data_IF_926239901543
#
_entry.id   IF_926239901543
#
_cell.length_a   1.000
_cell.length_b   1.000
_cell.length_c   1.000
_cell.angle_alpha   90.00
_cell.angle_beta   90.00
_cell.angle_gamma   90.00
#
_symmetry.space_group_name_H-M   'P 1'
#
loop_
_entity.id
_entity.type
_entity.pdbx_description
1 polymer ?
#
# COMPACT_ATOMS: atom_id res chain seq x y z
N UNK A 1 23.60 24.79 -0.32
CA UNK A 1 24.04 23.46 -0.97
C UNK A 1 22.39 22.21 -1.00
N UNK A 2 21.22 22.77 -0.02
CA UNK A 2 19.58 22.08 -0.53
C UNK A 2 19.06 22.55 -2.16
N UNK A 3 19.59 23.59 -2.47
CA UNK A 3 19.20 23.39 -4.47
C UNK A 3 19.69 22.50 -5.01
N UNK A 4 20.77 21.76 -5.38
CA UNK A 4 21.16 21.15 -5.61
C UNK A 4 20.96 19.37 -5.03
N UNK A 5 20.27 19.61 -4.15
CA UNK A 5 19.84 17.88 -3.65
C UNK A 5 18.17 17.88 -4.35
N UNK A 6 18.09 19.02 -4.49
CA UNK A 6 15.86 19.19 -4.51
C UNK A 6 15.93 19.04 -6.17
N UNK A 7 16.98 19.60 -6.80
CA UNK A 7 16.62 19.65 -8.55
C UNK A 7 17.51 18.00 -8.49
N UNK A 8 18.56 17.08 -8.16
CA UNK A 8 18.50 15.69 -8.55
C UNK A 8 17.26 14.66 -7.81
N UNK A 9 16.44 15.06 -6.96
CA UNK A 9 15.60 14.32 -6.31
C UNK A 9 14.33 14.97 -7.62
N UNK A 10 13.50 15.75 -7.87
CA UNK A 10 13.15 16.35 -9.36
C UNK A 10 13.11 16.10 -10.20
N UNK A 11 14.60 15.72 -10.88
CA UNK A 11 14.71 14.74 -11.77
C UNK A 11 14.97 13.53 -11.69
N UNK A 12 14.85 12.60 -10.71
CA UNK A 12 14.85 11.38 -10.46
C UNK A 12 13.12 10.99 -10.57
N UNK A 13 12.24 12.04 -9.51
CA UNK A 13 10.68 11.55 -9.98
C UNK A 13 9.95 11.69 -11.33
N UNK A 14 11.22 12.32 -12.05
CA UNK A 14 10.51 12.81 -13.60
C UNK A 14 10.87 11.74 -14.34
N UNK A 15 12.12 11.51 -14.56
CA UNK A 15 12.28 9.94 -14.77
C UNK A 15 11.73 8.57 -14.25
N UNK A 16 11.68 8.34 -13.67
CA UNK A 16 11.44 7.25 -12.71
C UNK A 16 9.60 6.60 -13.00
N UNK A 17 9.00 8.17 -12.64
CA UNK A 17 7.52 8.59 -12.66
C UNK A 17 7.07 8.45 -14.37
N UNK A 18 8.15 8.89 -15.25
CA UNK A 18 7.74 8.61 -16.48
C UNK A 18 8.04 6.86 -16.94
N UNK A 19 8.85 6.45 -16.73
CA UNK A 19 9.11 4.85 -16.51
C UNK A 19 7.83 3.96 -16.58
N UNK A 20 7.13 3.98 -14.77
CA UNK A 20 5.96 3.56 -14.01
C UNK A 20 5.05 3.93 -15.14
N UNK A 21 4.70 5.51 -15.64
CA UNK A 21 3.44 5.53 -15.98
C UNK A 21 3.37 4.79 -17.66
N UNK A 22 4.45 4.58 -18.22
CA UNK A 22 4.73 4.03 -19.82
C UNK A 22 4.01 2.91 -19.60
N UNK A 23 5.19 1.98 -18.40
CA UNK A 23 4.77 0.62 -18.20
C UNK A 23 3.31 0.08 -17.79
N UNK A 24 2.69 1.41 -17.02
CA UNK A 24 1.41 1.18 -16.74
C UNK A 24 -0.21 1.13 -18.00
N UNK A 25 0.52 2.52 -19.08
CA UNK A 25 -0.12 2.80 -19.84
C UNK A 25 -0.19 1.19 -20.98
N UNK A 26 1.27 0.83 -21.32
CA UNK A 26 1.82 -0.19 -22.38
C UNK A 26 0.75 -1.40 -21.84
N UNK A 27 0.75 -1.86 -20.61
CA UNK A 27 -0.10 -3.08 -19.49
C UNK A 27 -1.42 -2.71 -19.74
N UNK A 28 -1.66 -1.66 -19.83
CA UNK A 28 -3.68 -1.26 -19.71
C UNK A 28 -3.69 -1.13 -21.59
N UNK A 29 -3.15 -0.61 -22.18
CA UNK A 29 -3.44 -0.56 -23.39
C UNK A 29 -3.31 -2.79 -23.84
N UNK A 30 -2.49 -3.15 -23.66
CA UNK A 30 -2.50 -4.67 -24.19
C UNK A 30 -3.70 -5.64 -23.51
N UNK A 31 -3.65 -5.09 -22.22
CA UNK A 31 -5.15 -5.27 -21.46
C UNK A 31 -6.12 -4.92 -21.83
N UNK A 32 -6.59 -4.11 -22.16
CA UNK A 32 -7.94 -3.54 -22.44
C UNK A 32 -8.43 -3.84 -24.35
N UNK A 33 -7.28 -4.06 -24.95
CA UNK A 33 -7.16 -4.85 -26.57
C UNK A 33 -7.76 -6.14 -26.03
N UNK A 34 -6.85 -7.11 -25.15
CA UNK A 34 -7.20 -8.78 -25.31
C UNK A 34 -8.47 -8.44 -24.17
N UNK A 35 -8.77 -7.56 -23.36
CA UNK A 35 -10.12 -7.86 -22.70
C UNK A 35 -11.33 -7.54 -23.88
N UNK A 36 -11.44 -6.52 -24.71
CA UNK A 36 -12.09 -5.80 -25.24
C UNK A 36 -12.47 -6.81 -26.77
N UNK A 37 -11.12 -7.53 -27.12
CA UNK A 37 -11.58 -8.57 -28.05
C UNK A 37 -11.99 -9.84 -27.24
N UNK A 38 -11.78 -10.05 -26.36
CA UNK A 38 -12.62 -11.51 -25.84
C UNK A 38 -14.11 -11.01 -25.09
N UNK A 39 -14.68 -10.19 -24.77
CA UNK A 39 -15.94 -9.25 -24.71
C UNK A 39 -16.63 -9.45 -26.13
N UNK A 40 -15.78 -8.85 -27.44
CA UNK A 40 -16.67 -8.97 -28.71
C UNK A 40 -17.09 -10.45 -28.83
N UNK A 41 -15.68 -11.53 -29.01
CA UNK A 41 -15.79 -12.68 -29.65
C UNK A 41 -17.10 -13.22 -28.69
N UNK A 42 -17.51 -13.34 -27.47
CA UNK A 42 -18.20 -13.85 -26.93
C UNK A 42 -18.06 -14.96 -26.13
N UNK A 43 -16.72 -14.97 -25.82
CA UNK A 43 -15.82 -16.27 -25.55
C UNK A 43 -15.81 -15.90 -23.97
N UNK A 44 -16.25 -14.98 -23.35
CA UNK A 44 -16.71 -14.60 -22.26
C UNK A 44 -17.53 -15.04 -21.45
N UNK A 45 -17.57 -16.23 -20.25
CA UNK A 45 -18.80 -16.72 -19.94
C UNK A 45 -19.13 -16.29 -18.36
N UNK A 46 -18.68 -14.35 -18.47
CA UNK A 46 -19.02 -13.92 -17.71
C UNK A 46 -20.39 -13.11 -17.84
N UNK A 47 -20.90 -12.61 -16.11
CA UNK A 47 -21.88 -11.59 -16.17
C UNK A 47 -21.09 -10.51 -16.12
N UNK A 48 -21.71 -9.48 -16.85
CA UNK A 48 -21.91 -7.78 -16.48
C UNK A 48 -20.95 -7.36 -15.25
N UNK A 49 -21.40 -8.19 -14.48
CA UNK A 49 -20.90 -8.38 -13.08
C UNK A 49 -19.44 -8.60 -13.09
N UNK A 50 -19.40 -9.43 -13.02
CA UNK A 50 -17.66 -9.89 -13.27
C UNK A 50 -16.80 -9.31 -14.24
N UNK A 51 -17.11 -8.59 -15.63
CA UNK A 51 -16.34 -7.70 -15.93
C UNK A 51 -16.38 -6.17 -15.49
N UNK A 52 -17.45 -5.91 -15.19
CA UNK A 52 -17.05 -4.32 -14.23
C UNK A 52 -15.83 -4.43 -12.50
N UNK A 53 -15.88 -6.08 -12.34
CA UNK A 53 -15.58 -6.39 -11.08
C UNK A 53 -13.70 -6.44 -11.81
N UNK A 54 -13.42 -7.08 -12.73
CA UNK A 54 -12.08 -6.96 -13.33
C UNK A 54 -11.43 -5.58 -13.94
N UNK A 55 -12.59 -5.05 -14.17
CA UNK A 55 -11.72 -3.56 -14.58
C UNK A 55 -11.75 -2.56 -13.53
N UNK A 56 -12.59 -2.56 -12.11
CA UNK A 56 -12.28 -2.03 -11.20
C UNK A 56 -11.25 -2.90 -10.10
N UNK A 57 -10.97 -3.72 -10.37
CA UNK A 57 -9.43 -4.57 -9.71
C UNK A 57 -8.40 -3.74 -10.10
N UNK A 58 -8.38 -3.64 -11.47
CA UNK A 58 -6.95 -3.45 -12.25
C UNK A 58 -6.90 -1.78 -12.16
N UNK A 59 -8.24 -1.25 -11.98
CA UNK A 59 -7.73 0.44 -12.49
C UNK A 59 -7.42 0.76 -10.92
N UNK A 60 -8.26 0.40 -9.91
CA UNK A 60 -7.81 0.46 -8.51
C UNK A 60 -6.73 0.20 -8.31
N UNK A 61 -5.78 -0.95 -8.89
CA UNK A 61 -4.60 -1.72 -8.11
C UNK A 61 -3.39 -0.84 -8.99
N UNK A 62 -3.89 -0.04 -10.39
CA UNK A 62 -2.27 0.98 -10.82
C UNK A 62 -3.03 2.11 -10.07
N UNK A 63 -4.47 3.22 -9.65
CA UNK A 63 -4.41 4.24 -9.11
C UNK A 63 -3.86 4.25 -7.74
N UNK A 64 -3.91 3.17 -6.95
CA UNK A 64 -3.46 3.08 -5.87
C UNK A 64 -2.37 2.99 -5.81
N UNK A 65 -1.00 1.98 -6.47
CA UNK A 65 0.07 2.22 -6.90
C UNK A 65 1.22 3.00 -7.44
N UNK A 66 0.83 3.93 -8.15
CA UNK A 66 0.77 4.95 -8.66
C UNK A 66 0.80 6.56 -7.68
N UNK A 67 -0.31 6.46 -7.10
CA UNK A 67 -0.52 7.77 -6.02
C UNK A 67 0.75 7.36 -4.87
N UNK A 68 1.03 6.20 -4.44
CA UNK A 68 1.54 5.65 -3.22
C UNK A 68 3.07 5.98 -4.05
N UNK A 69 3.37 5.58 -4.85
CA UNK A 69 4.69 5.90 -5.97
C UNK A 69 4.87 7.46 -5.53
N UNK A 70 3.94 8.39 -6.26
CA UNK A 70 4.14 9.64 -6.59
C UNK A 70 4.24 10.45 -5.07
N UNK A 71 3.43 9.65 -4.11
CA UNK A 71 3.97 10.39 -2.99
C UNK A 71 4.69 9.99 -2.27
N UNK A 72 5.44 8.73 -2.37
CA UNK A 72 6.43 8.30 -1.46
C UNK A 72 8.28 9.37 -2.27
N UNK A 73 7.89 9.70 -3.83
CA UNK A 73 8.98 9.82 -4.59
C UNK A 73 8.90 11.35 -4.20
N UNK A 74 7.77 12.16 -3.83
CA UNK A 74 7.78 13.64 -3.57
C UNK A 74 9.01 13.72 -2.06
N UNK A 75 8.03 12.89 -0.83
CA UNK A 75 8.42 13.05 0.01
C UNK A 75 10.20 12.09 0.18
N UNK A 76 10.30 11.44 -0.58
CA UNK A 76 12.04 10.95 -0.80
C UNK A 76 11.95 10.05 0.18
N UNK A 77 11.23 8.86 0.69
CA UNK A 77 10.59 7.69 1.33
C UNK A 77 10.90 6.65 0.54
N UNK A 78 11.39 5.37 0.81
CA UNK A 78 11.13 4.39 -0.19
C UNK A 78 9.68 3.39 0.01
N UNK A 79 9.69 2.75 -1.39
CA UNK A 79 7.76 2.80 -1.46
C UNK A 79 7.65 1.45 -1.87
N UNK A 80 8.28 0.19 -0.98
CA UNK A 80 8.35 -1.20 -1.42
C UNK A 80 6.86 -1.97 -1.80
N UNK A 81 5.72 -1.54 -0.84
CA UNK A 81 4.72 -1.65 -0.95
C UNK A 81 4.14 -1.30 -1.96
N UNK A 82 3.59 -0.27 -2.46
CA UNK A 82 3.42 0.38 -3.69
C UNK A 82 3.94 0.23 -5.21
N UNK A 83 5.00 -0.22 -4.71
CA UNK A 83 6.34 -0.81 -6.30
C UNK A 83 5.60 -2.39 -5.93
N UNK A 84 5.58 -3.22 -5.30
CA UNK A 84 4.97 -4.67 -5.15
C UNK A 84 3.65 -4.79 -5.92
N UNK A 85 2.68 -3.62 -5.15
CA UNK A 85 1.42 -3.60 -5.64
C UNK A 85 1.64 -3.18 -7.36
N UNK A 86 2.25 -2.48 -7.89
CA UNK A 86 2.54 -1.82 -9.17
C UNK A 86 3.21 -3.28 -9.78
N UNK A 87 3.75 -3.80 -9.67
CA UNK A 87 4.27 -5.48 -9.96
C UNK A 87 3.27 -6.23 -10.32
N UNK A 88 2.99 -6.60 -9.45
CA UNK A 88 1.40 -7.36 -9.25
C UNK A 88 0.63 -6.81 -10.42
N UNK A 89 0.07 -5.89 -10.07
CA UNK A 89 -0.97 -5.13 -10.92
C UNK A 89 -0.92 -5.28 -12.18
N UNK A 90 0.64 -5.39 -12.65
CA UNK A 90 1.26 -5.08 -14.27
C UNK A 90 1.53 -6.95 -14.59
N UNK A 91 1.93 -7.67 -13.96
CA UNK A 91 1.76 -9.22 -14.21
C UNK A 91 0.61 -9.03 -14.55
N UNK A 92 -0.52 -9.46 -13.42
CA UNK A 92 -2.18 -9.82 -13.73
C UNK A 92 -2.67 -8.84 -15.29
N UNK A 93 -2.41 -7.54 -15.41
CA UNK A 93 -2.67 -7.32 -16.61
C UNK A 93 -2.14 -7.78 -17.75
N UNK A 94 -1.00 -7.99 -17.66
CA UNK A 94 -0.55 -8.69 -18.92
C UNK A 94 -0.30 -10.08 -18.75
N UNK A 95 -0.32 -11.03 -17.94
CA UNK A 95 -0.75 -12.15 -18.14
C UNK A 95 -2.15 -12.62 -18.07
N UNK A 96 -3.02 -12.02 -17.53
CA UNK A 96 -4.77 -11.95 -18.21
C UNK A 96 -4.63 -11.73 -19.63
N UNK A 97 -4.24 -11.38 -20.35
CA UNK A 97 -4.16 -10.97 -21.54
C UNK A 97 -3.79 -12.59 -22.32
N UNK A 98 -3.15 -13.37 -22.01
CA UNK A 98 -3.20 -15.10 -22.16
C UNK A 98 -3.98 -15.80 -21.25
N UNK A 99 -3.91 -15.53 -20.18
CA UNK A 99 -4.89 -17.07 -19.43
C UNK A 99 -5.87 -15.89 -18.32
N UNK A 100 -7.03 -16.36 -18.11
CA UNK A 100 -7.97 -15.68 -16.85
C UNK A 100 -7.25 -15.95 -15.64
N UNK A 101 -6.70 -16.94 -15.12
CA UNK A 101 -6.56 -17.36 -14.52
C UNK A 101 -5.99 -16.33 -13.32
N UNK A 102 -5.28 -15.62 -14.32
CA UNK A 102 -4.16 -14.21 -13.32
C UNK A 102 -4.79 -13.60 -12.41
N UNK A 103 -6.22 -13.44 -12.65
CA UNK A 103 -6.96 -12.27 -11.81
C UNK A 103 -6.62 -12.42 -10.22
N UNK A 104 -6.83 -14.38 -10.41
CA UNK A 104 -6.54 -15.40 -8.99
C UNK A 104 -5.64 -14.53 -7.88
N UNK A 105 -4.67 -13.90 -8.85
CA UNK A 105 -3.50 -13.28 -7.78
C UNK A 105 -3.66 -12.33 -7.31
N UNK A 106 -4.91 -11.40 -7.77
CA UNK A 106 -5.39 -10.31 -6.67
C UNK A 106 -5.36 -10.52 -5.19
N UNK A 107 -6.05 -12.05 -5.37
CA UNK A 107 -6.56 -12.44 -3.66
C UNK A 107 -5.03 -12.80 -2.84
N UNK A 108 -3.97 -12.52 -3.46
CA UNK A 108 -2.89 -12.70 -2.30
C UNK A 108 -3.05 -10.94 -1.67
N UNK A 109 -3.43 -10.28 -2.21
CA UNK A 109 -3.61 -8.74 -1.42
C UNK A 109 -4.57 -8.74 -0.61
N UNK A 110 -5.52 -9.13 -0.77
CA UNK A 110 -6.48 -9.26 0.90
C UNK A 110 -5.71 -10.46 1.71
N UNK A 111 -5.62 -11.14 1.02
CA UNK A 111 -4.56 -12.39 2.34
C UNK A 111 -3.65 -11.94 2.93
N UNK A 112 -2.67 -11.20 2.25
CA UNK A 112 -1.59 -10.58 3.28
C UNK A 112 -2.08 -9.23 4.26
N UNK A 113 -3.20 -8.93 3.45
CA UNK A 113 -3.55 -7.61 4.58
C UNK A 113 -4.16 -8.37 5.67
N UNK A 114 -4.95 -9.36 5.29
CA UNK A 114 -5.67 -10.26 6.51
C UNK A 114 -4.50 -10.88 7.53
N UNK A 115 -3.49 -11.28 7.05
CA UNK A 115 -2.15 -11.54 7.62
C UNK A 115 -1.59 -10.40 8.42
N UNK A 116 -1.13 -9.35 7.84
CA UNK A 116 -1.11 -8.09 8.78
C UNK A 116 -1.62 -7.48 9.90
N UNK A 117 -3.09 -7.86 9.50
CA UNK A 117 -4.18 -7.35 10.46
C UNK A 117 -3.94 -8.18 11.76
N UNK A 118 -4.01 -9.61 11.39
CA UNK A 118 -4.06 -10.42 12.31
C UNK A 118 -3.18 -10.09 13.51
N UNK A 119 -1.73 -9.79 12.89
CA UNK A 119 -0.43 -9.78 13.82
C UNK A 119 -0.56 -7.86 14.46
N UNK A 120 -1.39 -7.29 13.70
CA UNK A 120 -1.52 -6.09 14.72
C UNK A 120 -2.68 -6.11 15.97
N UNK A 121 -3.66 -7.37 15.41
CA UNK A 121 -4.83 -7.65 16.76
C UNK A 121 -3.87 -8.76 17.57
N UNK A 122 -3.07 -9.06 17.52
CA UNK A 122 -2.43 -9.71 18.20
C UNK A 122 -1.38 -8.96 18.83
N UNK A 123 -0.40 -8.34 18.50
CA UNK A 123 0.42 -7.47 19.02
C UNK A 123 -0.68 -6.56 20.10
N UNK A 124 -1.44 -5.89 19.18
CA UNK A 124 -2.31 -4.87 20.48
C UNK A 124 -2.99 -5.90 21.75
N UNK A 125 -3.45 -7.14 21.42
CA UNK A 125 -3.65 -7.99 22.10
C UNK A 125 -2.96 -8.64 23.59
N UNK A 126 -1.54 -8.61 22.66
CA UNK A 126 -0.67 -8.95 24.01
C UNK A 126 0.46 -7.57 24.71
N UNK A 127 0.12 -6.10 24.55
CA UNK A 127 0.70 -5.23 24.89
C UNK A 127 0.39 -5.29 26.07
N UNK A 128 1.60 -5.37 27.12
CA UNK A 128 1.58 -5.46 28.40
C UNK A 128 0.85 -3.96 28.84
N UNK A 129 -0.53 -3.62 29.69
CA UNK A 129 -0.59 -2.65 30.31
C UNK A 129 0.34 -1.53 30.37
N UNK A 130 0.40 -0.50 30.13
CA UNK A 130 1.28 0.64 30.90
C UNK A 130 1.34 0.43 32.09
N UNK A 131 2.40 1.07 32.97
CA UNK A 131 3.22 0.41 34.34
C UNK A 131 2.86 1.86 34.69
N UNK A 132 1.33 1.56 35.75
CA UNK A 132 1.49 2.93 36.82
C UNK A 132 2.65 3.49 37.55
N UNK A 133 2.80 4.66 37.22
CA UNK A 133 3.45 5.35 38.02
C UNK A 133 3.80 4.77 39.10
N UNK A 134 4.46 4.04 40.23
CA UNK A 134 4.71 3.70 41.64
C UNK A 134 4.01 5.18 42.09
N UNK A 135 2.42 5.07 42.89
CA UNK A 135 2.07 5.84 44.08
C UNK A 135 2.72 6.59 44.98
N UNK A 136 3.28 7.61 44.66
CA UNK A 136 4.24 7.87 45.89
C UNK A 136 3.64 7.71 47.42
N UNK A 137 3.62 7.28 48.35
CA UNK A 137 3.42 6.83 49.25
C UNK A 137 3.60 8.19 50.33
N UNK A 138 2.23 8.80 50.83
CA UNK A 138 2.42 10.00 51.05
C UNK A 138 3.04 10.33 52.51
N UNK A 139 4.29 11.02 52.33
CA UNK A 139 5.46 11.51 53.11
C UNK A 139 5.05 11.86 54.37
N UNK A 140 5.01 10.93 55.39
CA UNK A 140 4.89 11.23 56.54
C UNK A 140 5.39 12.74 57.02
N UNK A 141 4.60 13.96 57.39
CA UNK A 141 5.14 14.91 57.73
C UNK A 141 5.51 14.61 59.19
N UNK A 142 6.88 14.54 59.53
CA UNK A 142 7.19 14.68 60.92
C UNK A 142 7.49 16.07 61.28
N UNK A 143 7.05 16.23 62.18
CA UNK A 143 7.06 17.58 62.72
C UNK A 143 7.64 17.54 64.19
N UNK A 144 8.44 18.93 63.39
CA UNK A 144 9.51 19.05 64.50
C UNK A 144 9.17 20.25 65.30
N UNK A 145 9.12 19.42 66.37
CA UNK A 145 9.04 20.49 67.85
C UNK A 145 10.00 21.81 68.17
N UNK A 146 9.83 22.62 67.67
CA UNK A 146 10.95 24.05 67.71
C UNK A 146 11.03 23.92 69.78
N UNK A 147 12.08 23.84 69.89
CA UNK A 147 12.78 24.07 71.43
C UNK A 147 13.15 25.30 71.15
N UNK A 148 12.47 26.23 72.28
CA UNK A 148 12.81 27.78 72.23
C UNK A 148 14.14 27.71 73.51
N UNK A 149 14.87 28.15 73.09
CA UNK A 149 16.40 28.56 74.10
C UNK A 149 15.78 29.92 74.65
#
# INVERSE_FOLDING_TARGET
MANRSEKKRNERERVLGKYYNLVALLSLVIWSLTFLKSLLSGTLPFTLFGCIWRIAIVLFGYSTSLSGIYSSLKLGVPFSLSNDLFIITTVVAVGSAFYDFFYKLFLVIPLYGLYKLSLFVYKWATTPGPELPPQEEPKQKVKYRKIRA
#
